data_IF_313511565971
#
_entry.id   IF_313511565971
#
_cell.length_a   1.000
_cell.length_b   1.000
_cell.length_c   1.000
_cell.angle_alpha   90.00
_cell.angle_beta   90.00
_cell.angle_gamma   90.00
#
_symmetry.space_group_name_H-M   'P 1'
#
loop_
_entity.id
_entity.type
_entity.pdbx_description
1 polymer ?
#
# COMPACT_ATOMS: atom_id res chain seq x y z
N UNK A 1 -9.82 3.40 -0.44
CA UNK A 1 -8.81 4.47 -1.89
C UNK A 1 -9.78 4.93 -2.82
N UNK A 2 -11.42 4.42 -3.03
CA UNK A 2 -12.67 5.04 -3.09
C UNK A 2 -12.77 6.90 -3.48
N UNK A 3 -12.50 7.10 -1.78
CA UNK A 3 -12.28 8.58 -1.50
C UNK A 3 -11.23 9.59 -1.76
N UNK A 4 -9.98 8.79 -1.99
CA UNK A 4 -8.36 9.59 -2.07
C UNK A 4 -8.23 9.20 -3.62
N UNK A 5 -9.18 8.37 -4.22
CA UNK A 5 -8.79 8.44 -6.26
C UNK A 5 -8.86 9.48 -7.07
N UNK A 6 -9.57 10.45 -6.81
CA UNK A 6 -9.28 11.61 -7.03
C UNK A 6 -7.87 12.44 -7.08
N UNK A 7 -8.00 12.41 -5.60
CA UNK A 7 -6.54 13.13 -5.36
C UNK A 7 -4.70 12.23 -5.55
N UNK A 8 -4.82 11.41 -5.75
CA UNK A 8 -4.16 10.62 -6.29
C UNK A 8 -3.91 10.58 -8.24
N UNK A 9 -5.25 10.53 -8.96
CA UNK A 9 -5.02 11.16 -10.24
C UNK A 9 -4.39 12.39 -10.70
N UNK A 10 -4.70 13.56 -9.45
CA UNK A 10 -4.32 14.88 -9.49
C UNK A 10 -3.06 15.03 -9.15
N UNK A 11 -2.56 14.22 -8.40
CA UNK A 11 -0.99 14.32 -7.95
C UNK A 11 0.04 13.57 -8.82
N UNK A 12 -0.57 12.16 -9.41
CA UNK A 12 -0.30 11.32 -10.77
C UNK A 12 0.67 12.06 -11.89
N UNK A 13 -0.08 13.72 -12.29
CA UNK A 13 0.27 14.56 -13.05
C UNK A 13 1.05 16.01 -12.16
N UNK A 14 1.67 15.91 -11.29
CA UNK A 14 2.98 16.98 -11.22
C UNK A 14 3.32 16.39 -9.82
N UNK A 15 3.77 15.21 -9.71
CA UNK A 15 4.60 14.90 -9.01
C UNK A 15 5.66 13.34 -9.79
N UNK A 16 7.01 13.71 -9.66
CA UNK A 16 7.59 12.85 -10.22
C UNK A 16 7.59 11.27 -9.68
N UNK A 17 7.30 11.33 -8.08
CA UNK A 17 6.91 9.68 -7.25
C UNK A 17 6.15 10.00 -6.52
N UNK A 18 5.34 9.16 -5.94
CA UNK A 18 3.77 8.87 -5.30
C UNK A 18 4.00 7.80 -4.72
N UNK A 19 4.57 8.16 -2.83
CA UNK A 19 4.42 7.42 -2.15
C UNK A 19 3.12 6.81 -1.31
N UNK A 20 2.80 5.87 -1.52
CA UNK A 20 1.68 5.04 -0.90
C UNK A 20 1.41 4.72 0.18
N UNK A 21 0.51 4.68 1.66
CA UNK A 21 0.79 4.07 2.71
C UNK A 21 -0.42 3.75 3.61
N UNK A 22 -0.58 2.80 4.38
CA UNK A 22 -1.44 1.93 4.71
C UNK A 22 -2.61 1.12 4.32
N UNK A 23 -3.59 0.84 4.29
CA UNK A 23 -4.62 0.17 3.58
C UNK A 23 -4.01 0.39 1.51
N UNK A 24 -4.03 1.59 1.68
CA UNK A 24 -3.91 1.82 0.12
C UNK A 24 -2.60 1.21 -0.39
N UNK A 25 -1.58 1.29 0.25
CA UNK A 25 -0.42 0.71 0.14
C UNK A 25 -0.37 -1.11 -0.62
N UNK A 26 -1.66 -1.51 0.59
CA UNK A 26 -1.81 -2.93 -0.02
C UNK A 26 -2.31 -3.24 -1.40
N UNK A 27 -3.47 -2.27 -1.92
CA UNK A 27 -4.19 -2.34 -3.03
C UNK A 27 -3.20 -2.66 -4.20
N UNK A 28 -2.06 -1.53 -4.00
CA UNK A 28 -0.92 -1.53 -5.38
C UNK A 28 0.14 -2.59 -4.87
N UNK A 29 0.15 -3.21 -3.74
CA UNK A 29 0.87 -4.62 -3.91
C UNK A 29 0.06 -5.60 -4.33
N UNK A 30 -1.21 -5.77 -4.04
CA UNK A 30 -1.50 -6.66 -4.36
C UNK A 30 -1.69 -6.52 -6.41
N UNK A 31 -2.07 -5.32 -7.18
CA UNK A 31 -1.72 -5.00 -8.19
C UNK A 31 -0.31 -5.50 -8.98
N UNK A 32 0.65 -5.42 -8.37
CA UNK A 32 1.86 -5.70 -8.53
C UNK A 32 2.22 -6.74 -8.03
N UNK A 33 1.24 -7.92 -7.90
CA UNK A 33 0.84 -9.44 -7.44
C UNK A 33 1.39 -9.63 -6.87
N UNK A 34 1.65 -8.85 -5.59
CA UNK A 34 2.42 -9.36 -3.79
C UNK A 34 0.90 -9.96 -3.29
N UNK A 35 1.26 -10.88 -2.44
CA UNK A 35 0.46 -11.53 -1.77
C UNK A 35 0.08 -10.94 -0.48
N UNK A 36 -1.47 -10.45 -0.27
CA UNK A 36 -1.58 -9.17 0.63
C UNK A 36 -2.39 -10.02 1.82
N UNK A 37 -2.73 -11.25 2.02
CA UNK A 37 -3.61 -11.91 2.84
C UNK A 37 -4.87 -11.77 3.11
N UNK A 38 -4.99 -11.28 4.78
CA UNK A 38 -6.33 -10.86 5.28
C UNK A 38 -5.83 -9.34 5.12
N UNK A 39 -4.82 -8.64 4.33
CA UNK A 39 -4.43 -7.19 4.71
C UNK A 39 -5.84 -6.49 3.74
N UNK A 40 -6.17 -4.93 4.77
CA UNK A 40 -7.33 -4.64 3.91
C UNK A 40 -6.78 -3.37 2.31
N UNK A 41 -7.29 -4.27 1.60
CA UNK A 41 -7.29 -4.33 0.05
C UNK A 41 -8.94 -4.33 -0.90
N UNK A 42 -8.83 -2.86 -1.59
CA UNK A 42 -9.98 -3.18 -2.43
C UNK A 42 -9.95 -3.87 -3.86
N UNK A 43 -9.93 -4.66 -3.73
CA UNK A 43 -9.97 -5.59 -4.82
C UNK A 43 -10.85 -5.31 -6.39
N UNK A 44 -11.88 -4.86 -6.01
CA UNK A 44 -12.45 -3.66 -7.34
C UNK A 44 -11.04 -2.84 -7.94
N UNK A 45 -10.64 -2.20 -7.47
CA UNK A 45 -9.65 -1.21 -7.55
C UNK A 45 -7.90 -1.50 -7.71
N UNK A 46 -8.20 -2.74 -7.83
CA UNK A 46 -6.20 -3.52 -8.11
C UNK A 46 -6.05 -2.74 -9.78
N UNK A 47 -7.07 -2.57 -10.49
CA UNK A 47 -6.41 -2.60 -12.27
C UNK A 47 -6.49 -0.65 -12.07
N UNK A 48 -6.77 -0.34 -11.02
CA UNK A 48 -6.49 1.16 -11.28
C UNK A 48 -5.43 1.23 -10.79
N UNK A 49 -5.26 0.48 -9.80
CA UNK A 49 -3.85 0.89 -9.14
C UNK A 49 -2.71 0.47 -10.38
N UNK A 50 -2.62 -0.37 -10.58
CA UNK A 50 -1.86 -0.88 -12.12
C UNK A 50 -2.00 0.71 -13.11
N UNK A 51 -3.17 0.79 -13.43
CA UNK A 51 -2.97 2.21 -14.60
C UNK A 51 -2.38 3.45 -13.84
N UNK A 52 -2.11 3.56 -12.44
CA UNK A 52 -1.97 4.76 -11.90
C UNK A 52 0.19 4.31 -11.65
N UNK A 53 0.62 3.04 -11.29
CA UNK A 53 1.55 2.32 -11.08
C UNK A 53 2.45 3.01 -12.89
N UNK A 54 1.89 2.63 -13.65
CA UNK A 54 2.27 2.85 -15.33
C UNK A 54 2.34 4.13 -15.43
N UNK A 55 2.09 5.06 -14.90
CA UNK A 55 1.56 6.77 -15.02
C UNK A 55 3.24 7.37 -14.04
N UNK A 56 3.18 7.14 -13.11
CA UNK A 56 3.68 7.33 -12.33
C UNK A 56 5.33 6.18 -11.51
N UNK A 57 5.98 7.09 -10.96
CA UNK A 57 6.58 6.09 -10.01
C UNK A 57 6.20 5.77 -8.67
N UNK A 58 6.10 4.89 -8.28
CA UNK A 58 5.32 4.40 -7.37
C UNK A 58 6.24 3.36 -6.35
N UNK A 59 6.89 3.72 -5.83
CA UNK A 59 7.89 2.88 -4.63
C UNK A 59 7.20 1.96 -3.94
N UNK A 60 7.13 0.74 -3.70
CA UNK A 60 6.16 -0.07 -3.04
C UNK A 60 6.99 -0.68 -1.81
N UNK A 61 6.16 -1.07 -0.80
CA UNK A 61 7.02 -1.05 0.34
C UNK A 61 7.93 -2.47 0.78
N UNK A 62 9.17 -2.47 1.05
CA UNK A 62 9.95 -3.60 1.08
C UNK A 62 9.59 -4.35 1.95
N UNK A 63 9.21 -3.92 2.98
CA UNK A 63 8.71 -4.82 4.41
C UNK A 63 7.09 -4.31 5.04
N UNK A 64 7.08 -4.96 5.36
CA UNK A 64 5.57 -4.63 5.76
C UNK A 64 5.67 -5.36 7.28
N UNK A 65 5.09 -4.88 8.72
CA UNK A 65 4.73 -5.39 9.86
C UNK A 65 3.44 -6.17 9.49
N UNK A 66 3.26 -7.29 10.15
CA UNK A 66 2.08 -7.80 10.40
C UNK A 66 1.56 -8.46 11.74
N UNK A 67 0.02 -8.46 11.72
CA UNK A 67 -0.52 -8.86 13.06
C UNK A 67 -1.37 -9.93 12.70
N UNK A 68 -2.04 -10.80 13.80
CA UNK A 68 -2.98 -11.62 13.12
C UNK A 68 -4.44 -11.27 12.64
N UNK A 69 -4.41 -10.05 13.68
CA UNK A 69 -5.95 -9.36 13.85
C UNK A 69 -5.85 -8.05 14.57
N UNK A 70 -6.62 -7.07 13.84
CA UNK A 70 -6.44 -5.79 14.69
C UNK A 70 -7.06 -6.03 16.25
N UNK A 71 -7.03 -6.49 17.01
CA UNK A 71 -7.24 -6.85 18.38
C UNK A 71 -6.07 -7.40 19.16
N UNK A 72 -5.47 -7.69 17.99
CA UNK A 72 -4.35 -8.65 18.42
C UNK A 72 -3.19 -7.45 18.91
N UNK A 73 -2.65 -7.01 19.89
CA UNK A 73 -1.86 -6.00 20.51
C UNK A 73 -0.47 -6.44 19.68
N UNK A 74 -0.08 -5.17 18.84
CA UNK A 74 1.04 -5.76 18.00
C UNK A 74 2.45 -6.16 18.78
N UNK A 75 2.96 -7.27 18.86
CA UNK A 75 4.06 -7.61 19.48
C UNK A 75 5.39 -7.16 18.42
N UNK A 76 5.70 -5.96 18.70
CA UNK A 76 7.15 -5.88 18.33
C UNK A 76 8.01 -6.75 18.83
N UNK A 77 8.83 -7.33 17.80
CA UNK A 77 9.84 -8.56 18.17
C UNK A 77 11.07 -7.56 18.19
N UNK A 78 11.48 -7.46 19.15
CA UNK A 78 12.30 -6.55 19.74
C UNK A 78 13.63 -6.39 19.10
N UNK A 79 13.69 -7.01 17.66
CA UNK A 79 14.82 -7.15 17.28
C UNK A 79 15.57 -5.68 17.21
N UNK A 80 14.72 -4.73 16.65
CA UNK A 80 14.78 -3.40 16.32
C UNK A 80 15.34 -2.39 17.52
N UNK A 81 15.26 -3.16 18.82
CA UNK A 81 15.77 -2.14 19.86
C UNK A 81 16.81 -2.22 20.16
N UNK A 82 17.73 -3.44 19.65
CA UNK A 82 19.31 -3.72 20.29
C UNK A 82 20.31 -3.23 18.63
N UNK A 83 20.06 -2.02 18.54
CA UNK A 83 21.30 -1.78 17.73
C UNK A 83 21.59 0.06 18.12
#
# INVERSE_FOLDING_TARGET
MSTKLQVLDSLTQRCDSLIVGGGIANTFLAAAGYPVGNSLCEWDLVDTARRLMDRVDIPLPVDVVVAPGIDAGIVLRSSWLRR
#
